data_IF_486402819704
#
_entry.id   IF_486402819704
#
_cell.length_a   1.000
_cell.length_b   1.000
_cell.length_c   1.000
_cell.angle_alpha   90.00
_cell.angle_beta   90.00
_cell.angle_gamma   90.00
#
_symmetry.space_group_name_H-M   'P 1'
#
loop_
_entity.id
_entity.type
_entity.pdbx_description
1 polymer ?
#
# COMPACT_ATOMS: atom_id res chain seq x y z
N UNK A 1 -12.28 -36.80 -41.71
CA UNK A 1 -13.22 -35.76 -41.02
C UNK A 1 -12.21 -35.67 -40.06
N UNK A 2 -12.01 -34.31 -39.84
CA UNK A 2 -11.10 -33.42 -39.09
C UNK A 2 -11.62 -32.71 -38.01
N UNK A 3 -11.31 -33.13 -37.15
CA UNK A 3 -12.10 -32.34 -36.22
C UNK A 3 -10.66 -31.10 -35.69
N UNK A 4 -10.76 -30.16 -36.09
CA UNK A 4 -10.21 -29.15 -35.66
C UNK A 4 -10.76 -28.33 -34.23
N UNK A 5 -9.77 -28.97 -32.92
CA UNK A 5 -9.82 -28.14 -31.93
C UNK A 5 -9.73 -26.74 -31.81
N UNK A 6 -10.38 -25.89 -31.80
CA UNK A 6 -10.33 -24.24 -31.24
C UNK A 6 -9.52 -24.23 -29.71
N UNK A 7 -7.89 -24.21 -29.64
CA UNK A 7 -7.58 -23.63 -28.62
C UNK A 7 -7.84 -22.43 -28.56
N UNK A 8 -8.85 -22.47 -26.83
CA UNK A 8 -9.24 -21.32 -26.34
C UNK A 8 -7.76 -20.68 -25.76
N UNK A 9 -7.29 -19.23 -25.96
CA UNK A 9 -5.70 -18.82 -25.31
C UNK A 9 -6.48 -18.29 -23.66
N UNK A 10 -5.48 -18.59 -23.05
CA UNK A 10 -6.07 -18.52 -21.24
C UNK A 10 -5.36 -17.30 -21.16
N UNK A 11 -6.66 -16.62 -20.45
CA UNK A 11 -7.23 -15.18 -20.55
C UNK A 11 -5.74 -15.26 -19.53
N UNK A 12 -4.94 -13.65 -19.52
CA UNK A 12 -4.03 -13.71 -18.30
C UNK A 12 -4.64 -12.99 -17.30
N UNK A 13 -4.95 -14.01 -16.39
CA UNK A 13 -5.30 -13.68 -14.88
C UNK A 13 -4.06 -12.61 -14.09
N UNK A 14 -4.31 -11.86 -13.84
CA UNK A 14 -3.09 -11.03 -12.92
C UNK A 14 -3.12 -12.00 -11.59
N UNK A 15 -1.94 -12.59 -11.49
CA UNK A 15 -1.78 -13.74 -10.52
C UNK A 15 -2.17 -13.53 -9.19
N UNK A 16 -2.93 -14.23 -8.38
CA UNK A 16 -2.91 -14.52 -7.41
C UNK A 16 -2.40 -15.31 -6.45
N UNK A 17 -1.75 -14.66 -5.63
CA UNK A 17 -0.94 -15.58 -4.84
C UNK A 17 -1.71 -15.42 -3.28
N UNK A 18 -2.56 -16.66 -2.81
CA UNK A 18 -2.99 -16.50 -1.58
C UNK A 18 -2.30 -16.53 -0.76
N UNK A 19 -2.14 -15.77 0.29
CA UNK A 19 -1.42 -15.93 1.79
C UNK A 19 -3.14 -15.26 2.40
N UNK A 20 -2.77 -14.92 3.95
CA UNK A 20 -3.72 -14.90 4.64
C UNK A 20 -4.49 -13.47 4.30
N UNK A 21 -3.39 -12.82 3.54
CA UNK A 21 -4.13 -11.13 2.95
C UNK A 21 -3.58 -11.48 1.60
N UNK A 22 -4.81 -10.94 0.78
CA UNK A 22 -5.07 -10.92 -0.80
C UNK A 22 -3.69 -10.36 -1.72
N UNK A 23 -2.71 -10.98 -1.97
CA UNK A 23 -1.64 -10.61 -2.43
C UNK A 23 -2.02 -10.25 -4.15
N UNK A 24 -1.77 -9.17 -4.37
CA UNK A 24 -2.06 -8.69 -6.21
C UNK A 24 -0.54 -8.62 -6.87
N UNK A 25 -0.03 -8.86 -7.53
CA UNK A 25 0.84 -8.54 -8.35
C UNK A 25 1.02 -7.91 -9.61
N UNK A 26 1.34 -6.86 -10.68
CA UNK A 26 0.66 -6.00 -11.39
C UNK A 26 2.17 -6.33 -12.27
N UNK A 27 1.71 -7.07 -13.70
CA UNK A 27 2.53 -6.53 -14.46
C UNK A 27 3.12 -5.07 -15.22
N UNK A 28 4.15 -4.44 -15.12
CA UNK A 28 4.94 -3.41 -15.94
C UNK A 28 3.88 -2.73 -16.77
N UNK A 29 3.91 -3.50 -17.36
CA UNK A 29 2.89 -3.16 -18.67
C UNK A 29 0.73 -2.95 -18.20
N UNK A 30 0.68 -3.29 -17.15
CA UNK A 30 -0.45 -3.50 -16.91
C UNK A 30 -0.91 -2.84 -15.84
N UNK A 31 0.28 -2.16 -15.32
CA UNK A 31 0.10 -1.02 -14.23
C UNK A 31 -0.76 0.70 -14.58
N UNK A 32 -1.58 0.67 -13.68
CA UNK A 32 -2.15 2.24 -13.85
C UNK A 32 -1.63 3.31 -13.05
N UNK A 33 -1.50 4.41 -13.35
CA UNK A 33 -1.13 5.78 -12.38
C UNK A 33 -2.37 5.30 -11.09
N UNK A 34 -1.22 5.69 -9.88
CA UNK A 34 -1.96 5.84 -8.75
C UNK A 34 -2.55 7.52 -8.76
N UNK A 35 -3.73 7.77 -7.34
CA UNK A 35 -4.43 8.94 -7.95
C UNK A 35 -3.20 9.91 -6.95
N UNK A 36 -3.16 11.33 -7.24
CA UNK A 36 -2.38 12.33 -6.32
C UNK A 36 -3.27 12.22 -4.41
N UNK A 37 -2.55 12.08 -3.67
CA UNK A 37 -2.80 11.97 -1.98
C UNK A 37 -2.15 13.40 -1.72
N UNK A 38 -3.03 14.27 -0.94
CA UNK A 38 -2.55 15.41 0.07
C UNK A 38 -3.40 15.06 1.04
N UNK A 39 -3.09 16.09 1.71
CA UNK A 39 -3.71 16.31 3.40
C UNK A 39 -3.05 16.60 4.30
N UNK A 40 -3.30 16.65 5.75
CA UNK A 40 -2.55 17.14 6.81
C UNK A 40 -2.09 16.01 7.50
N UNK A 41 -0.53 15.87 8.23
CA UNK A 41 0.50 14.81 8.83
C UNK A 41 -0.12 14.86 9.85
N UNK A 42 -0.31 13.76 10.48
CA UNK A 42 -0.14 13.12 11.92
C UNK A 42 1.30 14.15 12.42
N UNK A 43 0.95 14.76 13.00
CA UNK A 43 1.85 15.73 14.09
C UNK A 43 2.61 17.05 13.34
N UNK A 44 0.93 17.42 12.61
CA UNK A 44 1.22 18.67 11.79
C UNK A 44 1.85 19.19 10.89
N UNK A 45 1.24 19.81 9.90
CA UNK A 45 2.08 19.92 8.41
C UNK A 45 1.23 19.55 7.38
N UNK A 46 1.88 19.69 6.10
CA UNK A 46 1.24 18.73 4.65
C UNK A 46 2.14 17.72 3.94
N UNK A 47 1.10 16.86 3.48
CA UNK A 47 1.85 15.62 2.55
C UNK A 47 1.52 16.42 1.02
N UNK A 48 2.03 16.01 0.18
CA UNK A 48 1.82 16.24 -1.18
C UNK A 48 2.65 14.99 -2.07
N UNK A 49 1.64 14.02 -2.17
CA UNK A 49 2.42 12.38 -3.84
C UNK A 49 3.53 13.13 -3.99
N UNK A 50 2.82 14.61 -4.94
CA UNK A 50 3.80 15.30 -6.04
C UNK A 50 4.89 14.93 -5.72
N UNK A 51 5.57 15.25 -4.61
CA UNK A 51 6.94 15.37 -4.06
C UNK A 51 7.55 14.04 -4.17
N UNK A 52 6.97 12.75 -4.03
CA UNK A 52 7.71 11.59 -4.17
C UNK A 52 7.59 11.37 -5.62
N UNK A 53 7.94 12.01 -6.82
CA UNK A 53 7.74 11.61 -8.34
C UNK A 53 9.53 10.98 -8.48
N UNK A 54 9.36 9.76 -8.76
CA UNK A 54 10.84 9.20 -9.69
C UNK A 54 11.00 8.31 -8.00
N UNK A 55 10.30 8.36 -7.07
CA UNK A 55 10.32 7.07 -5.73
C UNK A 55 9.26 6.08 -5.60
N UNK A 56 9.72 5.03 -5.36
CA UNK A 56 8.84 3.49 -5.30
C UNK A 56 8.28 3.99 -3.90
N UNK A 57 6.98 4.39 -3.43
CA UNK A 57 6.13 4.68 -2.79
C UNK A 57 5.08 3.20 -2.40
N UNK A 58 5.35 3.51 -0.60
CA UNK A 58 4.13 2.57 0.20
C UNK A 58 3.49 2.94 0.69
N UNK A 59 2.20 3.08 0.46
CA UNK A 59 0.96 3.18 1.36
C UNK A 59 0.49 2.22 2.10
N UNK A 60 -0.06 2.32 3.02
CA UNK A 60 -0.74 1.71 4.43
C UNK A 60 -2.20 1.94 4.51
N UNK A 61 -2.95 1.55 4.84
CA UNK A 61 -4.01 2.31 5.17
C UNK A 61 -4.49 1.28 6.55
N UNK A 62 -4.61 2.32 7.64
CA UNK A 62 -4.70 1.73 9.21
C UNK A 62 -5.52 2.94 9.73
N UNK A 63 -5.79 1.82 10.82
CA UNK A 63 -6.53 3.51 12.40
C UNK A 63 -6.02 2.70 13.20
N UNK A 64 -6.37 3.32 14.24
CA UNK A 64 -5.72 2.93 15.84
C UNK A 64 -6.62 2.01 16.31
N UNK A 65 -7.84 2.48 15.80
CA UNK A 65 -8.97 1.40 16.54
C UNK A 65 -9.12 -0.52 16.08
N UNK A 66 -7.64 -0.48 14.84
CA UNK A 66 -7.56 -1.65 13.77
C UNK A 66 -6.57 -2.56 14.30
N UNK A 67 -7.31 -3.75 14.77
CA UNK A 67 -6.48 -4.50 15.93
C UNK A 67 -5.61 -5.68 15.06
N UNK A 68 -5.52 -5.97 13.96
CA UNK A 68 -5.07 -5.87 12.77
C UNK A 68 -4.04 -5.12 12.07
N UNK A 69 -3.89 -3.85 12.16
CA UNK A 69 -2.86 -2.82 11.88
C UNK A 69 -2.33 -2.73 13.13
N UNK A 70 -2.36 -2.95 14.80
CA UNK A 70 -1.39 -3.15 15.95
C UNK A 70 -0.50 -4.42 15.14
N UNK A 71 -1.10 -5.53 14.80
CA UNK A 71 -0.25 -6.91 14.55
C UNK A 71 0.81 -6.28 13.75
N UNK A 72 0.61 -5.67 12.45
CA UNK A 72 1.56 -5.74 11.68
C UNK A 72 2.32 -4.02 11.57
N UNK A 73 2.37 -3.40 12.40
CA UNK A 73 2.63 -2.16 12.27
C UNK A 73 4.34 -2.42 13.34
N UNK A 74 4.70 -3.12 13.57
CA UNK A 74 6.35 -3.33 13.71
C UNK A 74 7.08 -4.53 12.35
N UNK A 75 6.35 -4.84 11.70
CA UNK A 75 6.77 -5.78 10.35
C UNK A 75 6.59 -4.69 9.29
N UNK A 76 5.76 -3.51 9.29
CA UNK A 76 5.88 -2.25 8.26
C UNK A 76 6.97 -1.53 8.71
N UNK A 77 7.17 -0.89 10.25
CA UNK A 77 8.34 -0.04 10.23
C UNK A 77 9.65 -1.05 9.87
N UNK A 78 9.90 -1.97 10.58
CA UNK A 78 11.01 -3.04 10.28
C UNK A 78 11.37 -3.22 8.27
N UNK A 79 10.21 -3.09 7.81
CA UNK A 79 10.53 -2.83 6.04
C UNK A 79 10.98 -1.51 5.51
N UNK A 80 10.15 -0.80 6.29
CA UNK A 80 10.60 0.87 5.95
C UNK A 80 12.24 1.32 6.07
N UNK A 81 12.59 0.60 7.53
CA UNK A 81 14.28 0.47 8.07
C UNK A 81 14.52 -0.18 7.20
N UNK A 82 14.54 -1.13 6.15
CA UNK A 82 15.29 -1.88 5.81
C UNK A 82 15.53 -1.56 4.54
N UNK A 83 14.14 -0.50 3.59
CA UNK A 83 14.30 -0.39 2.41
C UNK A 83 14.50 1.04 2.31
N UNK A 84 15.10 1.75 3.23
CA UNK A 84 15.41 3.18 3.07
C UNK A 84 15.81 3.51 2.12
N UNK A 85 15.72 4.59 1.50
CA UNK A 85 16.59 5.15 0.54
C UNK A 85 16.18 4.33 -1.09
N UNK A 86 15.33 3.30 -0.52
CA UNK A 86 14.53 2.68 -2.26
C UNK A 86 13.07 2.56 -2.21
N UNK A 87 12.51 2.98 -0.83
CA UNK A 87 11.29 3.10 -1.11
C UNK A 87 10.78 4.28 -0.12
N UNK A 88 9.64 5.09 -0.02
CA UNK A 88 9.59 5.74 0.82
C UNK A 88 7.50 5.21 1.33
N UNK A 89 8.10 5.12 2.76
CA UNK A 89 6.23 4.91 3.13
C UNK A 89 5.62 5.93 3.31
N UNK A 90 4.32 5.79 3.50
CA UNK A 90 3.02 6.72 4.32
C UNK A 90 2.12 5.77 4.57
N UNK A 91 1.72 6.48 5.25
CA UNK A 91 0.87 5.93 6.17
C UNK A 91 -0.71 6.66 5.89
N UNK A 92 -1.54 6.18 5.60
CA UNK A 92 -3.54 6.77 5.30
C UNK A 92 -3.76 6.27 6.62
N UNK A 93 -3.85 7.65 7.71
CA UNK A 93 -4.70 7.45 8.58
C UNK A 93 -5.87 7.09 8.61
N UNK A 94 -6.99 6.55 8.99
CA UNK A 94 -8.40 6.70 8.19
C UNK A 94 -9.26 6.62 9.44
N UNK A 95 -10.63 6.61 9.70
CA UNK A 95 -11.77 6.34 10.60
C UNK A 95 -10.88 6.65 12.16
N UNK A 96 -10.20 7.58 12.60
CA UNK A 96 -9.83 8.03 13.80
C UNK A 96 -10.71 9.57 13.64
N UNK A 97 -10.88 9.53 14.74
CA UNK A 97 -11.89 10.81 15.02
C UNK A 97 -11.43 11.97 14.76
N UNK A 98 -10.06 11.88 15.86
CA UNK A 98 -8.95 13.02 15.86
C UNK A 98 -7.77 11.80 16.18
N UNK A 99 -6.83 13.30 16.37
CA UNK A 99 -5.37 12.51 15.57
C UNK A 99 -4.68 12.02 16.77
N UNK A 100 -5.04 12.11 18.67
CA UNK A 100 -4.72 11.84 19.28
C UNK A 100 -4.44 10.22 19.47
N UNK A 101 -5.60 9.03 19.33
CA UNK A 101 -5.41 8.10 18.88
C UNK A 101 -4.51 7.61 18.10
N UNK A 102 -4.50 8.31 17.02
CA UNK A 102 -3.18 7.58 15.81
C UNK A 102 -2.45 8.26 16.03
N UNK A 103 -1.82 9.25 16.98
CA UNK A 103 -0.23 9.93 17.60
C UNK A 103 -0.09 8.56 18.63
N UNK A 104 -0.92 8.47 19.39
CA UNK A 104 -0.57 7.10 20.11
C UNK A 104 -0.22 6.05 19.62
N UNK A 105 -0.45 5.37 18.84
CA UNK A 105 -0.09 4.60 18.19
C UNK A 105 1.09 4.69 17.50
N UNK A 106 1.40 5.76 16.85
CA UNK A 106 2.53 5.98 16.13
C UNK A 106 3.80 6.15 17.24
N UNK A 107 3.28 6.60 18.30
CA UNK A 107 4.60 6.15 19.53
C UNK A 107 4.94 5.09 20.07
N UNK A 108 3.26 4.19 20.22
CA UNK A 108 3.58 2.78 20.91
C UNK A 108 4.25 1.91 19.42
N UNK A 109 4.32 2.19 18.88
CA UNK A 109 4.85 1.40 17.20
C UNK A 109 6.04 1.42 16.93
N UNK A 110 6.59 2.85 17.66
CA UNK A 110 7.85 3.76 17.05
C UNK A 110 7.82 4.06 15.49
N UNK A 111 6.38 4.03 14.87
CA UNK A 111 6.34 4.42 13.68
C UNK A 111 7.44 5.36 13.32
N UNK A 112 8.13 5.10 11.80
CA UNK A 112 9.27 6.98 11.78
C UNK A 112 8.44 7.47 10.90
N UNK A 113 8.05 6.59 9.46
CA UNK A 113 7.43 7.42 8.39
C UNK A 113 5.77 8.28 8.66
N UNK A 114 5.57 9.26 7.78
CA UNK A 114 4.86 10.21 7.99
C UNK A 114 3.20 9.14 7.45
N UNK A 115 2.13 9.42 8.25
CA UNK A 115 0.73 9.54 7.88
C UNK A 115 -0.01 11.08 7.66
N UNK A 116 -0.44 10.26 6.53
CA UNK A 116 -1.60 11.58 6.44
C UNK A 116 -3.13 10.68 7.62
N UNK A 117 -3.63 12.17 8.00
CA UNK A 117 -5.02 12.27 8.48
C UNK A 117 -5.81 12.23 7.41
N UNK A 118 -6.15 11.59 7.44
CA UNK A 118 -7.51 10.90 6.75
C UNK A 118 -8.85 10.56 7.14
N UNK A 119 -9.48 11.08 8.37
CA UNK A 119 -10.96 10.56 9.32
C UNK A 119 -12.30 10.27 8.33
N UNK A 120 -12.43 11.36 7.70
CA UNK A 120 -13.44 11.02 6.07
C UNK A 120 -12.95 9.68 5.40
N UNK A 121 -11.94 9.27 4.95
CA UNK A 121 -11.94 8.44 3.77
C UNK A 121 -11.58 8.95 2.60
N UNK A 122 -11.19 10.39 2.73
CA UNK A 122 -11.29 11.15 1.46
C UNK A 122 -10.74 10.72 0.45
N UNK A 123 -9.15 10.68 0.97
CA UNK A 123 -7.87 10.47 0.38
C UNK A 123 -7.96 9.20 -0.35
N UNK A 124 -8.21 8.01 0.87
CA UNK A 124 -8.66 6.87 0.84
C UNK A 124 -9.53 6.52 -0.94
N UNK A 125 -10.25 6.78 -0.86
CA UNK A 125 -11.53 6.60 -1.73
C UNK A 125 -11.04 7.13 -3.34
N UNK A 126 -9.93 7.95 -3.60
CA UNK A 126 -8.91 7.83 -4.53
C UNK A 126 -8.57 6.97 -5.13
N UNK A 127 -8.15 5.49 -4.47
CA UNK A 127 -7.99 4.43 -4.79
C UNK A 127 -8.85 3.48 -5.13
N UNK A 128 -10.02 3.53 -5.33
CA UNK A 128 -11.25 3.05 -5.70
C UNK A 128 -11.26 1.35 -5.21
N UNK A 129 -11.07 1.12 -6.01
CA UNK A 129 -11.16 -0.42 -5.82
C UNK A 129 -9.46 -1.10 -5.42
N UNK A 130 -8.26 -0.25 -6.14
CA UNK A 130 -7.27 -0.76 -5.50
C UNK A 130 -7.08 -0.85 -4.00
N UNK A 131 -7.56 0.36 -3.23
CA UNK A 131 -7.84 -0.35 -1.85
C UNK A 131 -9.46 0.06 -1.46
N UNK A 132 -9.74 -0.93 -1.05
CA UNK A 132 -11.43 -0.82 -0.65
C UNK A 132 -11.65 -0.17 0.38
N UNK A 133 -12.30 0.26 1.08
CA UNK A 133 -11.78 1.34 2.26
C UNK A 133 -13.02 -0.25 3.35
N UNK A 134 -13.28 -1.08 2.96
CA UNK A 134 -13.79 -1.85 3.83
C UNK A 134 -12.27 -2.92 3.75
N UNK A 135 -11.68 -3.66 3.18
CA UNK A 135 -10.22 -4.17 3.82
C UNK A 135 -9.22 -2.96 4.66
N UNK A 136 -9.54 -2.61 5.88
CA UNK A 136 -8.38 -2.05 6.50
C UNK A 136 -7.84 -3.61 7.41
N UNK A 137 -6.30 -3.46 7.35
CA UNK A 137 -5.25 -2.74 7.12
C UNK A 137 -5.43 -3.02 5.50
N UNK A 138 -4.79 -2.64 4.54
CA UNK A 138 -4.33 -2.50 3.40
C UNK A 138 -3.21 -1.57 2.95
N UNK A 139 -2.32 -2.59 1.80
CA UNK A 139 -1.04 -2.05 1.51
C UNK A 139 -0.91 -1.98 -0.08
N UNK A 140 -0.16 -1.06 -0.77
CA UNK A 140 -0.05 -1.11 -1.79
C UNK A 140 1.13 -0.13 -2.66
N UNK A 141 2.08 -0.73 -2.86
CA UNK A 141 3.26 -0.43 -3.35
C UNK A 141 3.48 0.51 -4.93
N UNK A 142 3.48 1.06 -5.72
CA UNK A 142 3.81 2.20 -6.46
C UNK A 142 5.08 2.77 -6.74
N UNK A 143 5.29 2.01 -8.48
CA UNK A 143 6.81 2.45 -8.88
C UNK A 143 7.06 3.62 -8.69
N UNK A 144 8.64 4.08 -9.53
CA UNK A 144 9.14 5.05 -9.41
C UNK A 144 8.54 5.77 -10.89
N UNK A 145 7.34 5.68 -11.20
CA UNK A 145 6.74 6.17 -12.32
C UNK A 145 5.32 6.75 -11.97
N UNK A 146 4.97 6.44 -10.63
CA UNK A 146 3.95 6.72 -10.20
C UNK A 146 3.01 5.62 -10.28
N UNK A 147 2.50 4.13 -10.21
CA UNK A 147 1.79 2.99 -11.00
C UNK A 147 1.60 2.29 -9.86
N UNK A 148 0.75 1.52 -9.79
CA UNK A 148 0.34 0.60 -9.19
C UNK A 148 1.11 -0.73 -9.49
N UNK A 149 1.86 -1.15 -8.40
CA UNK A 149 2.43 -2.57 -8.87
C UNK A 149 2.19 -3.25 -8.11
N UNK A 150 1.92 -3.38 -6.83
CA UNK A 150 1.43 -4.22 -6.15
C UNK A 150 0.21 -3.86 -4.73
N UNK A 151 -0.57 -5.23 -4.88
CA UNK A 151 -1.59 -4.69 -3.38
C UNK A 151 -1.55 -5.68 -2.30
N UNK A 152 -1.44 -5.82 -1.13
CA UNK A 152 -1.96 -6.33 -0.05
C UNK A 152 -3.28 -6.33 0.62
N UNK A 153 -4.21 -7.00 0.57
CA UNK A 153 -5.36 -6.80 1.20
C UNK A 153 -5.16 -7.55 2.67
N UNK A 154 -5.47 -6.96 3.99
CA UNK A 154 -4.96 -7.59 5.01
C UNK A 154 -3.41 -7.49 5.73
N UNK A 155 -3.52 -8.37 6.61
CA UNK A 155 -1.77 -8.02 7.17
C UNK A 155 -0.49 -8.50 6.45
N UNK A 156 0.23 -7.47 5.71
CA UNK A 156 1.65 -7.66 5.38
C UNK A 156 2.50 -8.10 6.00
N UNK A 157 4.01 -9.14 5.87
CA UNK A 157 4.72 -9.11 6.67
C UNK A 157 6.03 -8.51 5.83
N UNK A 158 6.75 -8.54 7.12
CA UNK A 158 8.07 -7.56 6.83
C UNK A 158 8.60 -8.20 5.64
N UNK A 159 8.69 -9.81 5.76
CA UNK A 159 10.08 -10.21 4.42
C UNK A 159 8.94 -10.01 2.90
N UNK A 160 7.72 -9.82 3.05
CA UNK A 160 6.93 -9.97 1.90
C UNK A 160 7.17 -8.54 1.16
N UNK A 161 6.52 -7.26 2.23
CA UNK A 161 6.98 -6.31 1.76
C UNK A 161 8.46 -5.69 1.51
N UNK A 162 9.22 -6.18 2.14
CA UNK A 162 10.26 -5.81 1.92
C UNK A 162 10.70 -6.81 -0.16
N UNK A 163 10.59 -7.77 -0.12
CA UNK A 163 10.52 -8.81 -1.21
C UNK A 163 10.07 -7.70 -2.48
N UNK A 164 8.97 -7.27 -2.39
CA UNK A 164 7.50 -6.68 -3.39
C UNK A 164 8.51 -4.92 -3.51
N UNK A 165 9.02 -4.45 -2.65
CA UNK A 165 9.99 -3.22 -2.72
C UNK A 165 11.17 -3.46 -3.45
N UNK A 166 11.57 -4.82 -2.92
CA UNK A 166 12.97 -4.17 -4.16
C UNK A 166 12.72 -5.34 -5.84
N UNK A 167 11.47 -5.69 -5.67
CA UNK A 167 11.49 -6.25 -7.03
C UNK A 167 10.48 -5.05 -7.66
N UNK A 168 9.85 -4.56 -7.16
CA UNK A 168 9.62 -3.22 -8.15
C UNK A 168 10.38 -1.41 -8.35
N UNK A 169 11.28 -1.86 -7.13
CA UNK A 169 12.89 -1.61 -7.45
C UNK A 169 13.40 -1.55 -8.78
N UNK A 170 13.48 -2.90 -8.63
CA UNK A 170 14.08 -3.71 -9.72
C UNK A 170 13.54 -3.48 -11.17
N UNK A 171 12.14 -3.06 -11.63
CA UNK A 171 11.83 -2.68 -12.35
C UNK A 171 10.68 -4.08 -12.84
N UNK A 172 10.77 -4.59 -11.96
CA UNK A 172 9.70 -6.20 -12.16
C UNK A 172 8.34 -5.65 -12.39
#
# INVERSE_FOLDING_TARGET
MVLTGCGAAPAAQGGFVGGDGSLTIVAPDQRTTAPQITGELLGGGTFDSATLSGQVVVYNVWGSWCAPCRKEAPALEAAARRTAGRATFVGLNTRDLDQAPAQAFVRAFDITYPSVFDPDGRELLKFGTDLPPSAIPSTLVVDAQGRIAARVLGEVTEATLVGLVDDVAAGK
#
